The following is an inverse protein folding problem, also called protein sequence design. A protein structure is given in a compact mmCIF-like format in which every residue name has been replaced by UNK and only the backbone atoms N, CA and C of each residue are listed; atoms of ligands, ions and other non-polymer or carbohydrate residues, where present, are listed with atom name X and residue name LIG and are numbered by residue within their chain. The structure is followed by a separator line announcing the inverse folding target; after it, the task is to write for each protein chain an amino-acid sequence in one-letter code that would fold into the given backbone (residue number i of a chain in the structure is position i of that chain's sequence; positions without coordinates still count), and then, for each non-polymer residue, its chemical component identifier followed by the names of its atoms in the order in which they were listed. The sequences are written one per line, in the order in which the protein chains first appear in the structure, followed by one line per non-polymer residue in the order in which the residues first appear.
data_IF_789289035151
#
_entry.id   IF_789289035151
#
_cell.length_a   1.000
_cell.length_b   1.000
_cell.length_c   1.000
_cell.angle_alpha   90.00
_cell.angle_beta   90.00
_cell.angle_gamma   90.00
#
_symmetry.space_group_name_H-M   'P 1'
#
loop_
_entity.id
_entity.type
_entity.pdbx_description
1 polymer ?
#
# COMPACT_ATOMS: atom_id res chain seq x y z
N UNK A 1 -32.52 17.75 -23.36
CA UNK A 1 -30.73 17.99 -23.00
C UNK A 1 -29.79 17.17 -22.56
N UNK A 2 -29.12 17.03 -23.52
CA UNK A 2 -27.90 15.30 -23.28
C UNK A 2 -26.73 15.71 -23.08
N UNK A 3 -26.32 15.45 -22.61
CA UNK A 3 -24.81 15.53 -21.94
C UNK A 3 -24.39 15.57 -20.32
N UNK A 4 -23.74 14.60 -20.13
CA UNK A 4 -22.59 13.76 -20.13
C UNK A 4 -21.72 12.43 -19.71
N UNK A 5 -21.81 11.32 -20.63
CA UNK A 5 -21.21 10.32 -20.18
C UNK A 5 -20.03 10.48 -20.66
N UNK A 6 -19.17 10.90 -19.45
CA UNK A 6 -17.70 11.63 -19.41
C UNK A 6 -16.66 10.34 -19.53
N UNK A 7 -16.29 9.62 -20.20
CA UNK A 7 -15.06 9.41 -20.07
C UNK A 7 -14.32 8.57 -18.70
N UNK A 8 -14.33 7.30 -18.37
CA UNK A 8 -13.42 6.63 -17.43
C UNK A 8 -12.75 5.54 -18.07
N UNK A 9 -13.16 5.16 -19.82
CA UNK A 9 -12.42 4.16 -20.20
C UNK A 9 -11.20 4.35 -20.91
N UNK A 10 -11.06 5.57 -21.35
CA UNK A 10 -9.60 6.38 -21.61
C UNK A 10 -8.26 6.40 -20.49
N UNK A 11 -8.85 6.44 -19.46
CA UNK A 11 -7.60 6.04 -18.46
C UNK A 11 -7.30 4.68 -18.35
N UNK A 12 -8.29 3.93 -18.62
CA UNK A 12 -8.07 2.67 -17.73
C UNK A 12 -7.08 1.57 -19.20
N UNK A 13 -7.72 2.30 -20.55
CA UNK A 13 -7.19 1.65 -21.78
C UNK A 13 -5.72 2.24 -22.15
N UNK A 14 -4.84 3.39 -22.05
CA UNK A 14 -3.88 3.44 -21.78
C UNK A 14 -3.20 2.88 -20.73
N UNK A 15 -3.62 2.78 -19.41
CA UNK A 15 -3.12 1.50 -18.38
C UNK A 15 -2.95 0.30 -18.65
N UNK A 16 -3.91 -0.13 -19.40
CA UNK A 16 -3.69 -1.30 -20.32
C UNK A 16 -2.30 -1.77 -21.56
N UNK A 17 -2.75 -0.35 -22.10
CA UNK A 17 -1.15 -0.53 -22.84
C UNK A 17 -0.33 -0.80 -22.92
N UNK A 18 0.07 -0.69 -21.38
CA UNK A 18 1.27 -0.66 -20.97
C UNK A 18 1.29 -2.30 -20.06
N UNK A 19 0.52 -3.12 -20.19
CA UNK A 19 0.39 -4.63 -19.97
C UNK A 19 1.18 -5.08 -21.39
N UNK A 20 0.53 -4.28 -22.44
CA UNK A 20 0.66 -5.16 -23.55
C UNK A 20 2.26 -5.35 -24.19
N UNK A 21 2.78 -3.83 -23.73
CA UNK A 21 4.27 -4.07 -23.74
C UNK A 21 5.51 -4.77 -22.77
N UNK A 22 4.17 -5.15 -21.14
CA UNK A 22 4.93 -6.07 -20.71
C UNK A 22 5.08 -7.71 -20.98
N UNK A 23 3.57 -7.81 -21.92
CA UNK A 23 3.53 -9.53 -22.50
C UNK A 23 4.48 -9.78 -24.04
N UNK A 24 6.02 -9.41 -23.52
CA UNK A 24 6.39 -10.20 -24.26
C UNK A 24 6.62 -11.91 -24.16
N UNK A 25 6.88 -12.56 -24.89
CA UNK A 25 6.71 -13.95 -24.79
C UNK A 25 7.66 -14.38 -23.51
N UNK A 26 8.65 -14.03 -23.34
CA UNK A 26 9.65 -14.03 -22.46
C UNK A 26 9.10 -13.79 -21.39
N UNK A 27 8.57 -12.82 -20.47
CA UNK A 27 7.65 -12.07 -19.38
C UNK A 27 6.77 -13.26 -19.40
N UNK A 28 5.69 -13.67 -20.63
CA UNK A 28 4.66 -14.84 -20.39
C UNK A 28 4.90 -15.74 -19.54
N UNK A 29 6.31 -16.51 -20.41
CA UNK A 29 6.72 -17.55 -20.29
C UNK A 29 7.33 -17.58 -19.14
N UNK A 30 8.07 -16.98 -18.22
CA UNK A 30 8.44 -16.57 -16.82
C UNK A 30 7.28 -16.34 -16.08
N UNK A 31 6.12 -15.94 -16.03
CA UNK A 31 5.08 -16.08 -15.05
C UNK A 31 4.15 -16.75 -14.95
N UNK A 32 4.06 -18.11 -16.14
CA UNK A 32 3.73 -19.33 -16.47
C UNK A 32 4.55 -20.06 -15.48
N UNK A 33 6.00 -20.27 -15.74
CA UNK A 33 6.81 -21.07 -15.07
C UNK A 33 6.76 -20.56 -13.53
N UNK A 34 6.35 -19.11 -13.23
CA UNK A 34 6.20 -19.21 -11.46
C UNK A 34 5.04 -19.01 -10.91
N UNK A 35 3.74 -19.82 -12.29
CA UNK A 35 2.29 -20.17 -11.59
C UNK A 35 1.57 -18.85 -11.14
N UNK A 36 2.11 -17.68 -11.64
CA UNK A 36 1.03 -16.59 -11.43
C UNK A 36 0.32 -16.27 -13.06
N UNK A 37 -0.84 -16.11 -12.72
CA UNK A 37 -1.83 -15.67 -13.96
C UNK A 37 -1.74 -14.12 -13.86
N UNK A 38 -1.65 -14.41 -15.16
CA UNK A 38 -1.48 -12.81 -16.18
C UNK A 38 -2.69 -11.99 -15.60
N UNK A 39 -3.60 -12.24 -15.35
CA UNK A 39 -4.79 -11.76 -15.18
C UNK A 39 -4.79 -10.56 -12.89
N UNK A 40 -3.62 -11.70 -12.35
CA UNK A 40 -3.59 -11.22 -11.48
C UNK A 40 -2.44 -9.93 -11.50
N UNK A 41 -1.66 -10.10 -12.05
CA UNK A 41 -0.65 -9.12 -12.22
C UNK A 41 -1.14 -7.57 -12.93
N UNK A 42 -2.33 -7.72 -13.87
CA UNK A 42 -3.27 -7.04 -14.03
C UNK A 42 -3.96 -6.31 -13.43
N UNK A 43 -4.76 -6.77 -12.87
CA UNK A 43 -5.23 -6.58 -11.77
C UNK A 43 -4.33 -5.74 -10.68
N UNK A 44 -3.14 -5.97 -10.32
CA UNK A 44 -1.98 -5.16 -9.15
C UNK A 44 -1.82 -4.15 -10.04
N UNK A 45 -1.09 -3.88 -11.27
CA UNK A 45 -1.31 -3.11 -11.84
C UNK A 45 -2.45 -1.97 -11.77
N UNK A 46 -3.59 -2.54 -12.33
CA UNK A 46 -4.74 -1.41 -12.34
C UNK A 46 -4.68 -1.22 -10.88
N UNK A 47 -4.31 -1.66 -9.70
CA UNK A 47 -4.75 -1.25 -8.36
C UNK A 47 -3.32 -0.07 -8.41
N UNK A 48 -2.11 -0.58 -8.84
CA UNK A 48 -0.69 0.38 -8.73
C UNK A 48 -1.19 1.73 -9.26
N UNK A 49 -2.10 1.92 -10.17
CA UNK A 49 -2.04 3.06 -10.91
C UNK A 49 -3.07 3.94 -9.55
N UNK A 50 -3.68 3.13 -8.76
CA UNK A 50 -4.79 4.19 -8.37
C UNK A 50 -3.51 4.57 -6.53
N UNK A 51 -2.48 4.09 -6.54
CA UNK A 51 -1.90 4.19 -5.21
C UNK A 51 -0.73 5.43 -5.41
N UNK A 52 -1.17 6.86 -4.68
CA UNK A 52 0.13 7.54 -5.08
C UNK A 52 1.13 7.86 -4.39
N UNK A 53 2.02 6.90 -5.01
CA UNK A 53 3.73 6.06 -4.07
C UNK A 53 4.24 7.68 -4.51
N UNK A 54 5.55 7.71 -3.29
CA UNK A 54 6.11 9.00 -3.72
C UNK A 54 7.17 8.56 -5.04
N UNK A 55 7.52 9.39 -5.60
CA UNK A 55 8.40 9.69 -6.67
C UNK A 55 9.55 8.76 -6.45
N UNK A 56 10.33 9.43 -5.31
CA UNK A 56 11.58 8.92 -5.31
C UNK A 56 11.55 7.24 -4.71
N UNK A 57 10.71 6.92 -4.49
CA UNK A 57 10.70 5.51 -3.97
C UNK A 57 10.73 4.68 -5.52
N UNK A 58 9.60 5.27 -6.26
CA UNK A 58 9.41 3.95 -7.55
C UNK A 58 10.57 4.49 -8.58
N UNK A 59 11.62 5.82 -8.26
CA UNK A 59 12.65 5.13 -8.92
C UNK A 59 13.51 4.50 -8.36
N UNK A 60 13.78 4.72 -7.24
CA UNK A 60 14.72 3.85 -6.51
C UNK A 60 14.19 2.11 -6.41
N UNK A 61 13.05 1.39 -7.16
CA UNK A 61 12.48 0.54 -7.41
C UNK A 61 13.42 -0.20 -8.29
N UNK A 62 13.25 0.71 -9.62
CA UNK A 62 13.70 0.76 -10.77
C UNK A 62 15.21 0.58 -10.83
N UNK A 63 16.13 1.54 -10.42
CA UNK A 63 17.26 1.21 -10.21
C UNK A 63 17.88 -0.04 -9.18
N UNK A 64 17.05 -0.81 -8.25
CA UNK A 64 17.56 -1.81 -7.61
C UNK A 64 16.90 -2.93 -8.19
N UNK A 65 15.74 -2.78 -9.17
CA UNK A 65 15.49 -4.28 -10.14
C UNK A 65 16.53 -4.27 -11.26
N UNK A 66 17.17 -3.01 -11.62
CA UNK A 66 17.96 -3.04 -12.91
C UNK A 66 19.27 -3.48 -12.22
N UNK A 67 19.67 -3.44 -10.81
CA UNK A 67 21.09 -3.74 -10.50
C UNK A 67 21.15 -5.19 -9.53
N UNK A 68 20.21 -5.41 -9.31
CA UNK A 68 19.89 -7.28 -8.98
C UNK A 68 19.81 -8.16 -10.31
N UNK A 69 19.96 -7.45 -11.63
CA UNK A 69 20.49 -7.79 -13.14
C UNK A 69 21.81 -8.12 -13.33
N UNK A 70 22.48 -7.32 -12.16
CA UNK A 70 24.12 -7.10 -12.69
C UNK A 70 25.05 -8.48 -11.63
N UNK A 71 24.36 -8.38 -10.50
CA UNK A 71 24.94 -9.28 -9.16
C UNK A 71 24.39 -10.52 -9.21
N UNK A 72 23.26 -10.90 -9.64
CA UNK A 72 22.55 -12.17 -9.58
C UNK A 72 23.54 -13.05 -11.16
N UNK A 73 24.32 -12.01 -12.17
CA UNK A 73 24.30 -12.52 -13.47
C UNK A 73 26.05 -13.05 -13.15
N UNK A 74 26.45 -13.26 -12.19
CA UNK A 74 28.10 -13.76 -12.06
C UNK A 74 27.76 -15.02 -11.34
N UNK A 75 26.34 -15.31 -10.45
CA UNK A 75 26.48 -16.80 -9.83
C UNK A 75 25.46 -17.29 -10.94
N UNK A 76 24.10 -16.58 -11.00
CA UNK A 76 23.58 -17.39 -11.78
C UNK A 76 23.94 -17.31 -13.13
N UNK A 77 25.15 -16.96 -13.61
CA UNK A 77 25.80 -17.90 -14.85
C UNK A 77 26.80 -19.19 -14.66
N UNK A 78 27.01 -19.53 -13.88
CA UNK A 78 27.00 -20.61 -13.02
C UNK A 78 26.27 -22.03 -12.80
N UNK A 79 24.74 -21.34 -12.41
CA UNK A 79 23.78 -22.16 -12.16
C UNK A 79 22.63 -21.79 -13.05
N UNK A 80 22.81 -22.40 -14.11
CA UNK A 80 21.50 -21.97 -15.78
C UNK A 80 20.38 -22.57 -15.24
N UNK A 81 19.89 -22.43 -13.91
CA UNK A 81 18.07 -22.68 -12.95
C UNK A 81 17.71 -21.17 -12.94
N UNK A 82 16.68 -20.57 -13.73
CA UNK A 82 16.15 -19.11 -12.92
C UNK A 82 16.27 -18.00 -13.84
N UNK A 83 17.03 -17.77 -14.89
CA UNK A 83 16.96 -16.60 -16.09
C UNK A 83 16.17 -16.14 -16.06
N UNK A 84 14.88 -16.51 -15.99
CA UNK A 84 13.37 -16.18 -16.42
C UNK A 84 12.49 -15.17 -15.04
N UNK A 85 12.70 -15.35 -13.99
CA UNK A 85 11.86 -14.82 -12.90
C UNK A 85 11.80 -13.51 -12.77
N UNK A 86 12.94 -12.42 -13.09
CA UNK A 86 13.19 -11.28 -12.77
C UNK A 86 12.59 -10.61 -13.42
N UNK A 87 12.33 -11.10 -15.09
CA UNK A 87 11.78 -10.26 -16.33
C UNK A 87 10.65 -9.56 -15.92
N UNK A 88 9.51 -9.67 -15.27
CA UNK A 88 8.11 -9.34 -14.97
C UNK A 88 8.35 -8.25 -14.23
N UNK A 89 8.94 -8.75 -12.99
CA UNK A 89 9.55 -7.36 -11.91
C UNK A 89 10.26 -5.73 -12.45
N UNK A 90 11.30 -6.38 -13.70
CA UNK A 90 11.93 -5.27 -14.38
C UNK A 90 11.27 -4.27 -15.13
N UNK A 91 9.75 -5.41 -15.34
CA UNK A 91 9.11 -4.60 -16.79
C UNK A 91 8.26 -3.86 -16.09
N UNK A 92 7.62 -4.32 -14.95
CA UNK A 92 6.99 -3.60 -13.76
C UNK A 92 7.23 -2.39 -13.57
N UNK A 93 8.87 -2.51 -13.62
CA UNK A 93 9.26 -1.05 -13.15
C UNK A 93 9.71 -0.38 -13.97
N UNK A 94 8.93 -0.66 -15.72
CA UNK A 94 9.22 0.67 -16.06
C UNK A 94 8.11 1.89 -16.31
N UNK A 95 7.44 0.84 -15.68
CA UNK A 95 5.87 2.20 -15.57
C UNK A 95 5.28 2.56 -14.03
N UNK A 96 5.25 3.64 -13.92
CA UNK A 96 4.65 3.86 -12.57
C UNK A 96 3.78 3.21 -11.90
N UNK A 97 2.53 2.97 -12.65
CA UNK A 97 1.61 1.89 -11.76
C UNK A 97 2.31 0.50 -11.32
N UNK A 98 3.25 -0.32 -11.89
CA UNK A 98 4.03 -1.04 -11.75
C UNK A 98 4.53 -1.22 -11.07
N UNK A 99 5.63 0.04 -10.43
CA UNK A 99 6.47 0.35 -9.60
C UNK A 99 5.24 0.24 -8.59
N UNK A 100 4.68 0.97 -8.29
CA UNK A 100 3.72 1.23 -7.09
C UNK A 100 3.17 0.01 -6.97
N UNK A 101 2.73 -0.89 -7.70
CA UNK A 101 1.74 -2.30 -7.72
C UNK A 101 2.79 -3.02 -6.16
N UNK A 102 4.37 -3.28 -7.28
CA UNK A 102 5.26 -3.68 -6.52
C UNK A 102 5.64 -3.24 -5.07
N UNK A 103 5.45 -2.06 -4.85
CA UNK A 103 5.93 -1.80 -3.47
C UNK A 103 4.39 -1.72 -2.39
N UNK A 104 3.33 -1.78 -2.98
CA UNK A 104 2.19 -2.18 -2.32
C UNK A 104 3.10 -3.54 -1.97
N UNK A 105 3.13 -4.02 -2.80
CA UNK A 105 2.76 -6.08 -2.50
C UNK A 105 3.56 -5.90 -1.54
N UNK A 106 5.00 -4.93 -1.61
CA UNK A 106 6.21 -5.15 -0.77
C UNK A 106 5.94 -4.74 0.85
N UNK A 107 5.26 -3.87 0.63
CA UNK A 107 4.43 -3.55 2.33
C UNK A 107 3.71 -4.53 2.89
N UNK A 108 2.48 -4.89 1.85
CA UNK A 108 1.55 -5.91 2.35
C UNK A 108 2.28 -7.18 2.78
N UNK A 109 3.34 -7.84 1.84
CA UNK A 109 3.91 -8.71 2.97
C UNK A 109 4.96 -8.01 4.03
N UNK A 110 5.21 -7.17 4.64
CA UNK A 110 6.07 -6.77 5.75
C UNK A 110 5.14 -7.33 7.06
N UNK A 111 5.82 -8.64 7.44
CA UNK A 111 5.31 -8.52 8.83
C UNK A 111 4.28 -9.72 9.09
N UNK A 112 3.75 -10.31 7.50
CA UNK A 112 2.47 -11.31 7.60
C UNK A 112 2.89 -12.72 6.87
N UNK A 113 2.56 -13.42 6.41
CA UNK A 113 2.28 -14.55 5.67
C UNK A 113 1.93 -13.71 4.61
N UNK A 114 2.23 -14.58 3.05
CA UNK A 114 1.89 -14.49 1.79
C UNK A 114 0.20 -14.67 1.58
N UNK A 115 -0.70 -15.35 2.31
CA UNK A 115 -1.69 -15.77 2.22
C UNK A 115 -2.48 -14.60 2.79
N UNK A 116 -2.21 -14.09 3.99
CA UNK A 116 -2.89 -13.00 4.89
C UNK A 116 -2.33 -11.54 3.92
N UNK A 117 -1.46 -11.61 3.23
CA UNK A 117 -0.81 -10.14 2.35
C UNK A 117 -2.13 -10.16 1.24
N UNK A 118 -1.97 -11.89 0.73
CA UNK A 118 -3.20 -11.97 -0.60
C UNK A 118 -4.70 -11.85 -0.15
N UNK A 119 -5.38 -12.19 0.78
CA UNK A 119 -6.45 -12.08 1.60
C UNK A 119 -6.71 -10.06 1.49
N UNK A 120 -5.55 -9.50 1.87
CA UNK A 120 -5.19 -7.87 2.39
C UNK A 120 -5.22 -7.06 0.99
N UNK A 121 -5.12 -7.93 -0.40
CA UNK A 121 -5.07 -7.14 -1.48
C UNK A 121 -5.79 -7.64 -2.43
N UNK A 122 -7.04 -8.96 -1.56
CA UNK A 122 -7.96 -9.01 -2.73
C UNK A 122 -9.34 -8.01 -2.26
N UNK A 123 -9.06 -7.86 -0.87
CA UNK A 123 -10.10 -6.49 -0.45
C UNK A 123 -9.56 -5.47 -0.68
N UNK A 124 -8.19 -4.41 -0.81
CA UNK A 124 -8.06 -4.17 -1.52
C UNK A 124 -8.83 -3.61 -3.46
N UNK A 125 -8.61 -4.62 -3.76
CA UNK A 125 -9.07 -4.83 -5.18
C UNK A 125 -10.55 -4.66 -5.23
N UNK A 126 -11.02 -5.12 -4.45
CA UNK A 126 -12.51 -5.26 -4.26
C UNK A 126 -13.06 -3.71 -3.68
N UNK A 127 -12.28 -3.34 -2.92
CA UNK A 127 -12.92 -1.96 -2.06
C UNK A 127 -12.30 -0.32 -2.88
N UNK A 128 -11.33 -0.68 -3.61
CA UNK A 128 -11.22 -0.05 -4.85
C UNK A 128 -12.52 -0.06 -6.05
N UNK A 129 -12.81 -0.80 -6.31
CA UNK A 129 -14.04 -1.10 -7.43
C UNK A 129 -13.95 -2.05 -8.06
N UNK A 130 -12.81 -3.29 -8.34
CA UNK A 130 -13.10 -4.11 -9.21
C UNK A 130 -14.05 -5.00 -9.18
N UNK A 131 -14.81 -5.43 -10.15
CA UNK A 131 -15.49 -6.03 -10.14
C UNK A 131 -15.43 -7.76 -9.79
N UNK A 132 -16.62 -8.37 -9.09
CA UNK A 132 -16.70 -9.30 -8.15
C UNK A 132 -16.19 -10.61 -9.90
N UNK A 133 -16.91 -9.96 -11.29
CA UNK A 133 -16.13 -11.41 -11.86
C UNK A 133 -14.93 -11.05 -12.71
N UNK A 134 -13.88 -9.90 -12.11
CA UNK A 134 -12.55 -9.60 -12.49
C UNK A 134 -12.00 -9.23 -11.27
N UNK A 135 -12.22 -10.06 -9.82
CA UNK A 135 -11.43 -10.41 -8.85
C UNK A 135 -11.05 -11.73 -9.02
N UNK A 136 -9.74 -11.92 -8.98
CA UNK A 136 -8.45 -13.15 -8.99
C UNK A 136 -8.48 -13.76 -7.74
N UNK A 137 -8.82 -14.87 -7.69
CA UNK A 137 -9.17 -15.66 -6.14
C UNK A 137 -7.64 -15.32 -5.27
N UNK A 138 -8.03 -15.70 -3.93
CA UNK A 138 -7.14 -15.77 -3.07
C UNK A 138 -6.10 -16.33 -3.14
N UNK A 139 -5.94 -17.68 -3.44
CA UNK A 139 -5.26 -18.54 -4.30
C UNK A 139 -4.02 -17.73 -5.20
N UNK A 140 -5.02 -17.32 -6.08
CA UNK A 140 -4.29 -17.08 -7.14
C UNK A 140 -3.41 -15.67 -7.04
N UNK A 141 -4.03 -14.75 -6.18
CA UNK A 141 -3.13 -13.34 -5.32
C UNK A 141 -1.79 -14.13 -4.61
N UNK A 142 -1.96 -14.97 -3.99
CA UNK A 142 -1.25 -15.57 -3.39
C UNK A 142 0.38 -16.48 -4.16
N UNK A 143 0.07 -16.68 -5.52
CA UNK A 143 1.06 -17.30 -5.99
C UNK A 143 1.51 -16.06 -6.66
N UNK A 144 1.30 -15.11 -6.92
CA UNK A 144 1.41 -13.66 -7.26
C UNK A 144 2.12 -13.08 -6.33
N UNK A 145 2.00 -12.99 -5.11
CA UNK A 145 2.91 -12.55 -3.53
C UNK A 145 3.82 -13.20 -3.28
N UNK A 146 3.92 -14.35 -3.46
CA UNK A 146 4.72 -15.25 -3.01
C UNK A 146 5.72 -15.48 -4.04
N UNK A 147 5.72 -14.86 -5.57
CA UNK A 147 6.14 -14.68 -6.42
C UNK A 147 7.29 -13.57 -6.67
N UNK A 148 6.63 -12.34 -5.98
CA UNK A 148 7.05 -11.06 -6.28
C UNK A 148 7.85 -10.82 -4.82
N UNK A 149 7.04 -11.29 -3.98
CA UNK A 149 7.92 -10.94 -2.27
C UNK A 149 9.70 -11.05 -2.42
N UNK A 150 10.37 -11.58 -2.77
CA UNK A 150 11.49 -11.83 -2.63
C UNK A 150 12.79 -10.59 -3.46
N UNK A 151 11.77 -9.95 -4.35
CA UNK A 151 12.15 -9.15 -5.02
C UNK A 151 11.93 -7.31 -4.53
N UNK A 152 10.88 -7.58 -3.76
CA UNK A 152 10.28 -6.24 -3.16
C UNK A 152 10.40 -6.23 -1.38
N UNK A 153 11.34 -7.03 -0.78
CA UNK A 153 11.81 -6.94 0.98
C UNK A 153 12.55 -6.15 1.35
N UNK A 154 13.19 -5.57 0.53
CA UNK A 154 14.20 -4.28 0.60
C UNK A 154 13.99 -3.20 0.76
N UNK A 155 12.95 -2.71 0.19
CA UNK A 155 12.31 -1.23 -0.25
C UNK A 155 12.49 -0.73 0.88
N UNK A 156 13.25 -0.47 2.00
CA UNK A 156 13.11 0.31 2.95
C UNK A 156 11.96 0.48 4.10
N UNK A 157 10.46 -0.04 3.52
CA UNK A 157 9.14 -0.21 4.50
C UNK A 157 9.93 -0.42 5.82
N UNK A 158 10.37 -2.27 5.31
CA UNK A 158 10.88 -3.17 6.66
C UNK A 158 11.07 -2.02 7.93
N UNK A 159 12.22 -1.11 7.33
CA UNK A 159 13.30 -0.75 8.42
C UNK A 159 12.42 0.39 9.21
N UNK A 160 11.66 1.36 8.18
CA UNK A 160 10.67 2.05 9.08
C UNK A 160 9.63 1.15 10.06
N UNK A 161 8.89 0.39 9.40
CA UNK A 161 8.14 -0.26 10.55
C UNK A 161 8.47 -1.10 11.23
N UNK A 162 10.01 -1.81 11.53
CA UNK A 162 10.85 -2.07 12.61
C UNK A 162 11.07 -0.96 13.38
N UNK A 163 11.47 0.00 13.04
CA UNK A 163 12.17 1.16 13.47
C UNK A 163 10.32 1.71 14.48
N UNK A 164 9.30 2.01 14.06
CA UNK A 164 8.11 1.94 15.11
C UNK A 164 7.88 1.26 15.85
N UNK A 165 7.77 -0.59 14.94
CA UNK A 165 7.51 -1.11 16.42
C UNK A 165 8.90 -0.98 17.52
N UNK A 166 9.96 -1.07 17.15
CA UNK A 166 10.52 -0.85 18.43
C UNK A 166 10.84 0.47 19.38
N UNK A 167 9.60 1.47 19.39
CA UNK A 167 9.58 2.18 20.29
C UNK A 167 8.55 1.53 21.01
N UNK A 168 7.30 0.43 20.55
CA UNK A 168 6.45 -0.37 21.79
C UNK A 168 7.30 -1.37 22.61
N UNK A 169 7.97 -1.69 22.65
CA UNK A 169 8.71 -2.46 23.18
C UNK A 169 9.26 -2.40 24.94
N UNK A 170 9.36 -1.11 24.85
CA UNK A 170 9.49 -0.06 26.26
C UNK A 170 8.05 -0.18 27.20
N UNK A 171 6.81 -0.38 26.10
CA UNK A 171 5.27 -0.87 27.10
C UNK A 171 4.55 -1.41 26.63
N UNK A 172 4.07 -2.56 27.19
CA UNK A 172 3.24 -3.60 27.32
C UNK A 172 2.35 -3.44 26.40
N UNK A 173 1.05 -2.81 26.64
CA UNK A 173 0.31 -2.15 26.17
C UNK A 173 0.56 -1.76 24.66
N UNK A 174 1.12 -1.09 24.50
CA UNK A 174 1.89 -0.45 23.09
C UNK A 174 2.21 -1.52 22.29
N UNK A 175 2.53 -2.54 23.25
CA UNK A 175 3.31 -3.83 22.23
C UNK A 175 2.44 -4.89 21.56
N UNK A 176 1.09 -4.81 22.56
CA UNK A 176 -0.08 -5.56 21.74
C UNK A 176 -1.05 -4.83 20.60
N UNK A 177 -0.66 -3.76 20.68
CA UNK A 177 -1.72 -2.87 19.67
C UNK A 177 -0.69 -3.25 18.67
N UNK A 178 0.48 -3.06 18.63
CA UNK A 178 1.41 -3.30 17.49
C UNK A 178 1.22 -4.58 16.80
N UNK A 179 1.17 -5.83 17.36
CA UNK A 179 1.66 -6.83 16.94
C UNK A 179 -0.31 -7.30 16.32
N UNK A 180 -1.15 -6.89 16.57
CA UNK A 180 -2.18 -6.97 16.40
C UNK A 180 -2.73 -6.33 14.72
N UNK A 181 -2.79 -8.20 14.41
CA UNK A 181 -3.08 -7.94 12.75
C UNK A 181 -3.89 -7.46 11.94
N UNK A 182 -5.06 -7.38 13.12
CA UNK A 182 -6.76 -7.15 12.44
C UNK A 182 -7.25 -8.06 11.24
N UNK A 183 -8.43 -7.37 10.51
CA UNK A 183 -8.80 -8.40 9.38
C UNK A 183 -8.57 -7.43 8.19
N UNK A 184 -8.34 -7.94 6.98
CA UNK A 184 -7.80 -7.42 5.92
C UNK A 184 -8.88 -6.72 5.48
N UNK A 185 -10.52 -7.18 5.71
CA UNK A 185 -11.37 -5.60 5.41
C UNK A 185 -10.82 -4.46 6.14
N UNK A 186 -10.97 -4.33 7.02
CA UNK A 186 -10.31 -3.31 8.28
C UNK A 186 -9.08 -2.56 7.86
N UNK A 187 -7.86 -3.24 7.28
CA UNK A 187 -6.88 -2.52 6.74
C UNK A 187 -7.03 -2.30 5.06
N UNK A 188 -7.83 -2.91 4.63
CA UNK A 188 -7.69 -2.23 3.11
C UNK A 188 -8.99 -0.92 3.60
N UNK A 189 -9.96 -0.56 4.02
CA UNK A 189 -10.55 0.25 4.30
C UNK A 189 -9.72 1.38 4.69
N UNK A 190 -8.83 1.25 5.56
CA UNK A 190 -7.75 2.02 6.22
C UNK A 190 -7.04 2.79 5.24
N UNK A 191 -6.09 1.80 4.54
CA UNK A 191 -5.13 2.12 3.19
C UNK A 191 -6.09 2.97 1.92
N UNK A 192 -7.39 2.54 2.05
CA UNK A 192 -8.42 3.45 0.89
C UNK A 192 -8.14 4.80 1.52
N UNK A 193 -8.79 4.86 2.60
CA UNK A 193 -8.91 6.29 3.77
C UNK A 193 -7.47 6.88 3.52
N UNK A 194 -6.37 6.06 3.70
CA UNK A 194 -5.18 7.11 3.81
C UNK A 194 -4.20 7.08 1.72
N UNK A 195 -4.85 6.15 1.00
CA UNK A 195 -4.41 7.24 -0.05
C UNK A 195 -5.53 8.14 -0.53
N UNK A 196 -6.57 8.51 0.13
CA UNK A 196 -7.99 9.25 -0.64
C UNK A 196 -6.95 10.63 0.55
N UNK A 197 -6.73 10.89 1.37
CA UNK A 197 -6.04 11.66 2.50
C UNK A 197 -5.20 12.53 1.44
N UNK A 198 -3.92 11.32 1.27
CA UNK A 198 -2.74 11.63 0.40
C UNK A 198 -3.06 12.37 -1.16
N UNK A 199 -3.76 11.82 -1.82
CA UNK A 199 -3.95 12.58 -3.34
C UNK A 199 -5.10 13.82 -2.94
N UNK A 200 -5.78 13.95 -2.06
CA UNK A 200 -6.23 15.26 -1.57
C UNK A 200 -5.40 16.30 -0.91
N UNK A 201 -4.26 15.93 -0.31
CA UNK A 201 -3.17 16.52 0.76
C UNK A 201 -3.91 17.30 1.91
N UNK A 202 -4.67 16.92 2.16
CA UNK A 202 -5.64 16.62 3.42
C UNK A 202 -4.99 16.17 4.75
N UNK A 203 -5.64 16.95 6.05
CA UNK A 203 -5.19 16.57 7.30
C UNK A 203 -6.42 15.65 7.93
N UNK A 204 -5.40 14.68 8.59
CA UNK A 204 -6.93 13.52 8.97
C UNK A 204 -6.73 13.00 10.08
N UNK A 205 -7.70 12.43 10.96
CA UNK A 205 -7.37 11.93 12.29
C UNK A 205 -7.68 10.53 12.21
N UNK A 206 -7.20 9.60 12.69
CA UNK A 206 -7.56 7.88 12.87
C UNK A 206 -7.39 7.16 13.93
N UNK A 207 -7.77 6.49 14.98
CA UNK A 207 -7.83 5.66 15.95
C UNK A 207 -7.38 4.79 15.17
N UNK A 208 -6.22 4.02 16.12
CA UNK A 208 -5.58 2.66 15.50
C UNK A 208 -6.09 1.74 16.78
N UNK A 209 -6.89 0.67 16.26
CA UNK A 209 -7.14 -0.73 17.17
C UNK A 209 -5.68 -1.56 16.78
N UNK A 210 -5.23 -1.53 15.71
CA UNK A 210 -4.90 -2.73 14.98
C UNK A 210 -3.80 -2.27 14.35
N UNK A 211 -2.43 -2.73 13.75
CA UNK A 211 -1.54 -2.36 13.08
C UNK A 211 -0.84 -1.65 13.55
N UNK A 212 -0.67 -0.67 14.39
CA UNK A 212 -0.03 0.73 15.17
C UNK A 212 1.35 0.99 14.64
N UNK A 213 1.78 -0.16 14.03
CA UNK A 213 3.34 0.60 13.49
C UNK A 213 3.04 0.04 11.75
N UNK A 214 2.37 -0.89 11.17
CA UNK A 214 2.28 -0.87 9.53
C UNK A 214 1.88 0.63 8.80
N UNK A 215 0.52 1.00 9.73
CA UNK A 215 -0.28 2.02 8.64
C UNK A 215 0.64 3.44 9.30
N UNK A 216 1.06 3.63 10.29
CA UNK A 216 2.16 4.93 10.14
C UNK A 216 3.55 4.46 9.42
N UNK A 217 3.86 3.12 9.30
CA UNK A 217 5.36 2.99 8.42
C UNK A 217 4.70 3.25 6.69
N UNK A 218 3.69 2.90 6.42
CA UNK A 218 2.75 2.82 5.05
C UNK A 218 2.31 4.62 4.41
N UNK A 219 1.45 5.19 5.45
CA UNK A 219 1.16 6.33 5.10
C UNK A 219 2.55 7.49 5.08
N UNK A 220 3.98 7.19 5.77
CA UNK A 220 4.97 7.86 5.59
C UNK A 220 6.17 7.51 4.80
N UNK A 221 6.35 6.32 4.64
CA UNK A 221 7.20 5.71 3.63
C UNK A 221 6.81 5.52 1.97
N UNK A 222 5.49 4.96 1.84
CA UNK A 222 5.07 4.47 0.53
C UNK A 222 3.97 6.05 0.33
N UNK A 223 3.30 6.55 1.09
CA UNK A 223 2.52 7.45 0.15
C UNK A 223 3.38 9.09 0.82
N UNK A 224 4.34 9.13 1.27
CA UNK A 224 5.23 10.39 1.60
C UNK A 224 4.15 11.70 2.57
N UNK A 225 3.54 10.86 3.29
CA UNK A 225 2.60 11.74 4.08
C UNK A 225 3.14 12.30 5.55
N UNK A 226 2.93 13.55 6.39
CA UNK A 226 2.95 13.94 7.36
C UNK A 226 2.76 12.91 8.10
N UNK A 227 3.12 12.51 9.36
CA UNK A 227 2.47 11.31 10.00
C UNK A 227 3.03 11.72 11.97
N UNK A 228 2.11 11.82 12.36
CA UNK A 228 1.82 12.03 14.17
C UNK A 228 1.42 10.16 14.91
N UNK A 229 2.17 9.93 15.26
CA UNK A 229 1.61 8.81 15.94
C UNK A 229 1.07 8.49 17.27
N UNK A 230 -0.01 8.88 18.13
CA UNK A 230 0.33 9.52 19.46
C UNK A 230 -0.43 8.35 20.49
N UNK A 231 -0.41 8.14 21.82
CA UNK A 231 -1.07 7.05 23.05
C UNK A 231 -0.95 8.07 24.35
N UNK A 232 -2.11 8.09 24.24
CA UNK A 232 -2.64 8.61 26.25
C UNK A 232 -2.03 10.07 25.50
N UNK A 233 -2.63 10.75 25.40
CA UNK A 233 -2.21 12.40 24.37
C UNK A 233 -0.51 12.52 24.32
N UNK A 234 0.40 11.15 24.32
CA UNK A 234 1.58 11.72 24.06
C UNK A 234 2.07 10.90 22.56
N UNK A 235 2.75 12.40 21.96
CA UNK A 235 3.29 11.84 20.73
C UNK A 235 4.70 10.41 21.35
N UNK A 236 4.41 9.55 20.11
CA UNK A 236 4.95 8.10 20.53
C UNK A 236 6.01 8.94 19.47
N UNK A 237 6.08 8.79 18.01
CA UNK A 237 6.97 8.98 17.00
C UNK A 237 6.24 10.23 15.94
N UNK A 238 6.80 10.79 15.13
CA UNK A 238 6.77 11.61 13.95
C UNK A 238 7.04 11.64 12.90
N UNK A 239 6.78 11.83 11.72
CA UNK A 239 7.33 12.34 10.55
C UNK A 239 6.69 13.16 9.85
N UNK A 240 7.86 13.86 9.02
CA UNK A 240 7.42 15.07 8.02
C UNK A 240 7.78 14.29 6.65
N UNK A 241 6.34 15.22 6.09
CA UNK A 241 5.88 14.41 4.73
C UNK A 241 5.20 15.88 3.99
N UNK A 242 5.25 15.55 2.72
CA UNK A 242 4.78 16.57 2.14
C UNK A 242 3.42 16.52 1.09
N UNK A 243 2.86 15.24 1.40
CA UNK A 243 1.79 14.26 0.64
C UNK A 243 0.03 14.26 1.85
N UNK A 244 -0.15 15.12 2.67
CA UNK A 244 -1.07 15.43 3.28
C UNK A 244 -0.57 15.28 4.61
N UNK A 245 -1.75 14.93 6.02
CA UNK A 245 -1.29 14.68 7.17
C UNK A 245 -2.35 13.86 8.04
N UNK A 246 -1.26 12.75 8.24
CA UNK A 246 -2.57 11.75 9.21
C UNK A 246 -1.85 12.26 10.62
N UNK A 247 -2.54 11.86 12.02
CA UNK A 247 -2.49 11.75 13.16
C UNK A 247 -3.52 10.48 13.43
N UNK A 248 -2.51 9.47 13.70
CA UNK A 248 -2.87 8.08 14.37
C UNK A 248 -3.20 7.96 16.00
N UNK A 249 -4.57 7.99 16.44
CA UNK A 249 -4.41 7.50 17.83
C UNK A 249 -4.42 6.38 18.20
N UNK A 250 -2.97 5.61 19.09
CA UNK A 250 -3.19 4.10 19.58
C UNK A 250 -4.09 4.56 20.86
N UNK A 251 -4.78 3.40 20.85
CA UNK A 251 -6.30 2.52 21.55
C UNK A 251 -7.47 2.27 20.97
N UNK A 252 -8.35 2.06 21.72
CA UNK A 252 -9.58 1.98 21.72
C UNK A 252 -10.30 3.15 22.14
N UNK A 253 -11.08 4.03 21.96
CA UNK A 253 -11.62 4.96 21.83
C UNK A 253 -12.46 4.05 23.53
N UNK A 254 -11.88 5.11 24.59
CA UNK A 254 -13.58 5.41 25.09
C UNK A 254 -14.11 6.18 24.87
N UNK A 255 -15.35 5.34 24.32
CA UNK A 255 -16.64 6.71 24.33
C UNK A 255 -16.96 7.10 25.31
N UNK A 256 -15.94 7.50 26.38
CA UNK A 256 -16.24 8.45 27.66
C UNK A 256 -17.04 9.75 27.48
N UNK A 257 -17.81 10.06 27.25
CA UNK A 257 -18.88 11.22 27.34
C UNK A 257 -18.48 12.35 27.81
N UNK A 258 -16.93 12.94 27.49
CA UNK A 258 -16.56 14.13 28.16
C UNK A 258 -15.34 14.75 27.38
N UNK A 259 -15.37 14.83 25.79
CA UNK A 259 -14.74 15.67 24.70
C UNK A 259 -15.20 16.03 23.57
N UNK A 260 -17.29 15.84 23.56
CA UNK A 260 -17.40 16.70 22.63
C UNK A 260 -17.37 18.79 23.20
N UNK A 261 -16.10 18.81 22.61
CA UNK A 261 -16.02 20.39 22.71
C UNK A 261 -17.09 20.49 21.76
N UNK A 262 -18.36 20.73 22.17
CA UNK A 262 -19.44 22.01 22.01
C UNK A 262 -18.88 22.89 20.95
N UNK A 263 -19.32 23.15 20.03
CA UNK A 263 -18.56 24.71 19.10
C UNK A 263 -19.63 25.93 20.25
N UNK A 264 -18.61 26.65 20.74
CA UNK A 264 -18.84 27.88 21.62
C UNK A 264 -20.20 28.38 20.65
N UNK A 265 -21.20 27.96 21.99
CA UNK A 265 -22.24 28.97 22.16
C UNK A 265 -21.93 30.12 22.34
N UNK A 266 -22.33 31.50 21.31
CA UNK A 266 -22.07 32.78 21.87
C UNK A 266 -21.67 33.71 20.33
N UNK A 267 -22.80 33.75 19.54
CA UNK A 267 -22.77 35.10 19.40
C UNK A 267 -24.22 35.23 18.91
N UNK A 268 -24.72 36.35 19.88
CA UNK A 268 -26.07 36.58 19.59
C UNK A 268 -26.92 37.35 18.54
N UNK A 269 -27.93 36.77 17.62
CA UNK A 269 -28.69 37.11 16.88
C UNK A 269 -29.61 38.00 17.83
N UNK A 270 -29.71 39.54 17.72
CA UNK A 270 -30.19 40.20 18.70
C UNK A 270 -31.39 40.36 17.34
N UNK A 271 -32.81 39.65 17.74
CA UNK A 271 -33.98 39.87 17.41
C UNK A 271 -34.93 39.95 18.35
N UNK A 272 -35.72 41.02 18.67
CA UNK A 272 -37.30 41.37 18.45
C UNK A 272 -37.40 43.00 18.53
N UNK A 273 -38.82 42.98 17.61
CA UNK A 273 -39.40 44.47 17.95
C UNK A 273 -39.03 45.53 16.91
#
# INVERSE_FOLDING_TARGET
MSSEVGFSFQSDVVNLGSLTHMLTGRVLKALSDGGVDTYAVASAFWLGAKVPVRSSLADMVHAHASQKKSYQSALAKALSIGWGHTAPVVEMTRTRAGSNALLLIGALCTGVSSFEAAQCLSELLSVFGLGPELLPSVDVLRNLVSYLSPFVYDMGFGKVFQHIRDLAKRDWDLTNLFERAGSASVLGAAIKQLIYTSQNLESHYMVLELRGSWLPAFASHILGMSVELMYNNRLIWACGGEKGQITFQLGTHSLDNSSVQRPSEGLTILEDT
#
